data_IF_414767063510
#
_entry.id   IF_414767063510
#
_cell.length_a   1.000
_cell.length_b   1.000
_cell.length_c   1.000
_cell.angle_alpha   90.00
_cell.angle_beta   90.00
_cell.angle_gamma   90.00
#
_symmetry.space_group_name_H-M   'P 1'
#
loop_
_entity.id
_entity.type
_entity.pdbx_description
1 polymer ?
#
# COMPACT_ATOMS: atom_id res chain seq x y z
N UNK A 1 -40.03 -22.30 -34.67
CA UNK A 1 -40.98 -22.82 -33.16
C UNK A 1 -40.87 -21.92 -32.58
N UNK A 2 -41.50 -20.94 -32.37
CA UNK A 2 -42.53 -19.63 -31.41
C UNK A 2 -42.29 -20.32 -30.09
N UNK A 3 -41.23 -19.48 -29.02
CA UNK A 3 -42.11 -20.11 -27.76
C UNK A 3 -42.36 -18.29 -27.24
N UNK A 4 -43.41 -17.90 -26.84
CA UNK A 4 -44.05 -17.20 -26.28
C UNK A 4 -44.02 -17.32 -25.11
N UNK A 5 -42.81 -16.42 -24.12
CA UNK A 5 -42.71 -16.93 -22.57
C UNK A 5 -43.86 -15.49 -22.38
N UNK A 6 -44.37 -15.60 -21.23
CA UNK A 6 -45.27 -14.72 -20.41
C UNK A 6 -44.56 -14.05 -19.55
N UNK A 7 -44.49 -12.92 -19.34
CA UNK A 7 -44.31 -11.59 -18.79
C UNK A 7 -44.69 -11.67 -17.22
N UNK A 8 -44.62 -12.14 -16.01
CA UNK A 8 -45.74 -12.00 -15.15
C UNK A 8 -45.13 -10.43 -14.57
N UNK A 9 -45.47 -9.98 -14.13
CA UNK A 9 -45.13 -8.50 -13.48
C UNK A 9 -45.23 -8.56 -12.17
N UNK A 10 -44.35 -8.77 -11.12
CA UNK A 10 -44.44 -8.48 -9.52
C UNK A 10 -44.06 -7.63 -9.11
N UNK A 11 -45.22 -6.50 -8.83
CA UNK A 11 -45.19 -5.47 -7.96
C UNK A 11 -44.90 -5.73 -6.86
N UNK A 12 -43.54 -5.23 -6.56
CA UNK A 12 -43.09 -5.73 -4.93
C UNK A 12 -42.76 -4.13 -4.42
N UNK A 13 -44.20 -3.96 -2.77
CA UNK A 13 -44.01 -3.00 -3.01
C UNK A 13 -43.32 -2.70 -1.69
N UNK A 14 -42.09 -1.71 -1.41
CA UNK A 14 -40.84 -1.87 -0.40
C UNK A 14 -41.22 -0.64 0.43
N UNK A 15 -41.44 -1.47 1.94
CA UNK A 15 -41.34 -0.76 2.97
C UNK A 15 -40.53 0.06 3.49
N UNK A 16 -40.82 1.65 3.50
CA UNK A 16 -39.55 2.79 3.79
C UNK A 16 -39.27 2.65 5.37
N UNK A 17 -38.60 1.77 5.72
CA UNK A 17 -38.02 2.06 6.90
C UNK A 17 -37.51 3.36 6.95
N UNK A 18 -37.87 4.00 7.83
CA UNK A 18 -37.50 5.35 8.36
C UNK A 18 -36.27 5.10 9.29
N UNK A 19 -35.01 4.75 8.62
CA UNK A 19 -33.77 4.85 9.87
C UNK A 19 -34.22 6.36 10.22
N UNK A 20 -33.86 6.43 11.46
CA UNK A 20 -33.41 7.35 12.64
C UNK A 20 -31.84 7.88 12.27
N UNK A 21 -31.57 8.71 11.48
CA UNK A 21 -29.88 8.87 11.43
C UNK A 21 -29.70 8.89 12.46
N UNK A 22 -27.99 8.13 12.59
CA UNK A 22 -27.34 7.97 13.75
C UNK A 22 -27.30 10.11 14.35
N UNK A 23 -27.21 9.64 15.86
CA UNK A 23 -26.68 11.17 16.36
C UNK A 23 -25.30 12.00 15.67
N UNK A 24 -25.01 12.65 14.86
CA UNK A 24 -23.69 12.73 14.69
C UNK A 24 -23.28 13.00 15.75
N UNK A 25 -23.53 13.32 16.84
CA UNK A 25 -22.44 14.03 17.99
C UNK A 25 -21.90 12.71 18.80
N UNK A 26 -22.49 11.38 18.70
CA UNK A 26 -22.24 10.26 19.44
C UNK A 26 -21.39 9.20 18.67
N UNK A 27 -20.31 9.70 17.74
CA UNK A 27 -18.92 9.46 17.13
C UNK A 27 -18.47 9.04 18.00
N UNK A 28 -17.33 8.14 18.56
CA UNK A 28 -16.31 7.86 19.26
C UNK A 28 -15.49 8.92 18.75
N UNK A 29 -15.31 10.18 20.10
CA UNK A 29 -14.19 10.54 19.75
C UNK A 29 -12.75 9.77 19.58
N UNK A 30 -12.17 9.39 18.32
CA UNK A 30 -11.35 8.79 17.94
C UNK A 30 -9.85 9.32 18.75
N UNK A 31 -8.84 8.79 19.19
CA UNK A 31 -7.44 9.21 19.58
C UNK A 31 -7.10 10.47 18.61
N UNK A 32 -7.28 11.58 18.98
CA UNK A 32 -6.93 12.75 18.38
C UNK A 32 -5.53 11.85 17.48
N UNK A 33 -5.53 12.64 16.39
CA UNK A 33 -4.16 12.15 16.09
C UNK A 33 -2.93 13.12 16.13
N UNK A 34 -1.50 12.88 16.54
CA UNK A 34 -0.73 14.19 16.77
C UNK A 34 -0.91 15.19 15.78
N UNK A 35 -0.97 16.36 16.88
CA UNK A 35 -1.32 17.99 16.57
C UNK A 35 -0.12 18.23 16.09
N UNK A 36 -0.54 17.83 15.02
CA UNK A 36 0.59 18.41 13.65
C UNK A 36 0.35 19.32 13.13
N UNK A 37 0.38 20.54 14.49
CA UNK A 37 0.32 21.82 13.79
C UNK A 37 1.05 22.59 12.56
N UNK A 38 1.19 22.56 11.37
CA UNK A 38 1.90 23.25 10.75
C UNK A 38 2.35 24.65 11.67
N UNK A 39 4.27 24.78 11.83
CA UNK A 39 4.37 26.07 12.19
C UNK A 39 4.10 26.56 10.59
N UNK A 40 3.12 27.96 11.38
CA UNK A 40 2.50 29.34 10.67
C UNK A 40 3.48 29.39 9.92
N UNK A 41 4.85 29.78 9.42
CA UNK A 41 5.75 29.63 8.75
C UNK A 41 6.20 29.28 7.37
N UNK A 42 4.86 28.25 7.55
CA UNK A 42 5.28 27.28 6.01
C UNK A 42 6.63 26.24 5.81
N UNK A 43 7.39 26.45 6.56
CA UNK A 43 8.53 26.17 6.26
C UNK A 43 8.60 24.54 6.79
N UNK A 44 7.89 23.56 5.70
CA UNK A 44 8.17 21.99 6.06
C UNK A 44 10.09 21.36 5.91
N UNK A 45 10.57 22.03 6.65
CA UNK A 45 11.85 21.79 6.37
C UNK A 45 12.87 22.01 7.84
N UNK A 46 12.75 22.52 9.03
CA UNK A 46 14.60 22.39 9.50
C UNK A 46 14.10 22.60 11.37
N UNK A 47 12.78 22.25 11.60
CA UNK A 47 13.12 22.10 13.33
C UNK A 47 12.31 20.53 13.54
N UNK A 48 12.74 19.24 12.29
CA UNK A 48 12.85 18.01 12.93
C UNK A 48 14.00 17.54 14.04
N UNK A 49 13.61 18.17 15.46
CA UNK A 49 14.38 17.61 16.75
C UNK A 49 14.94 16.86 17.00
N UNK A 50 16.01 16.31 16.49
CA UNK A 50 16.45 14.91 17.18
C UNK A 50 15.84 13.98 18.23
N UNK A 51 16.14 15.25 19.21
CA UNK A 51 15.67 14.69 20.69
C UNK A 51 14.10 14.27 20.54
N UNK A 52 13.32 14.86 19.56
CA UNK A 52 11.76 14.82 19.67
C UNK A 52 12.03 13.11 18.85
N UNK A 53 12.66 12.36 17.80
CA UNK A 53 12.69 12.18 17.41
C UNK A 53 13.10 10.21 18.51
N UNK A 54 13.97 10.90 19.60
CA UNK A 54 14.62 10.12 20.78
C UNK A 54 13.49 10.02 21.38
N UNK A 55 12.87 10.89 22.20
CA UNK A 55 11.80 10.32 23.00
C UNK A 55 10.15 9.71 22.73
N UNK A 56 10.42 10.04 21.10
CA UNK A 56 9.35 9.21 20.89
C UNK A 56 9.00 7.51 21.43
N UNK A 57 8.17 6.81 22.05
CA UNK A 57 7.99 5.78 22.98
C UNK A 57 7.50 5.37 20.84
N UNK A 58 8.41 3.81 21.00
CA UNK A 58 8.18 2.38 20.08
C UNK A 58 6.93 2.14 19.96
N UNK A 59 6.33 2.65 18.86
CA UNK A 59 4.76 1.96 18.65
C UNK A 59 4.32 0.41 18.44
N UNK A 60 3.44 -0.04 19.55
CA UNK A 60 3.19 -1.41 19.58
C UNK A 60 3.11 -1.84 17.64
N UNK A 61 2.93 -3.03 17.92
CA UNK A 61 2.95 -4.29 16.22
C UNK A 61 1.63 -3.80 15.78
N UNK A 62 0.47 -3.98 16.94
CA UNK A 62 -0.73 -3.98 16.97
C UNK A 62 -1.35 -1.99 15.54
N UNK A 63 -0.65 -1.30 16.53
CA UNK A 63 -0.41 0.18 16.29
C UNK A 63 -0.09 0.53 14.96
N UNK A 64 1.03 0.39 14.34
CA UNK A 64 1.81 -0.31 13.36
C UNK A 64 0.50 -0.93 12.20
N UNK A 65 0.02 -2.01 12.59
CA UNK A 65 -0.85 -2.56 12.01
C UNK A 65 -2.46 -1.99 11.68
N UNK A 66 -2.68 -0.56 12.63
CA UNK A 66 -4.03 -0.09 12.57
C UNK A 66 -3.39 0.86 11.33
N UNK A 67 -2.08 1.60 11.69
CA UNK A 67 -1.70 3.06 10.98
C UNK A 67 -1.74 2.26 9.53
N UNK A 68 -0.89 0.79 8.75
CA UNK A 68 -1.23 0.56 8.32
C UNK A 68 -2.88 0.32 7.08
N UNK A 69 -3.11 -0.21 8.21
CA UNK A 69 -4.89 -0.57 7.54
C UNK A 69 -5.78 0.76 7.43
N UNK A 70 -5.41 1.63 8.19
CA UNK A 70 -5.97 3.13 8.10
C UNK A 70 -5.00 4.25 6.47
N UNK A 71 -3.58 3.70 6.08
CA UNK A 71 -3.14 4.08 5.07
C UNK A 71 -3.76 3.45 3.97
N UNK A 72 -4.39 2.45 3.93
CA UNK A 72 -4.41 1.69 2.95
C UNK A 72 -5.94 1.67 2.52
N UNK A 73 -6.90 1.98 3.70
CA UNK A 73 -8.17 2.71 2.93
C UNK A 73 -8.59 3.77 2.64
N UNK A 74 -6.85 5.23 2.74
CA UNK A 74 -7.24 6.33 2.33
C UNK A 74 -6.73 6.21 1.13
N UNK A 75 -5.76 5.07 0.95
CA UNK A 75 -4.90 5.29 -0.50
C UNK A 75 -6.44 4.20 -1.71
N UNK A 76 -6.96 3.46 -0.89
CA UNK A 76 -8.23 2.70 -1.84
C UNK A 76 -9.54 4.32 -2.22
N UNK A 77 -9.74 5.31 -1.01
CA UNK A 77 -10.59 6.32 -1.44
C UNK A 77 -10.30 6.84 -1.93
N UNK A 78 -8.81 7.41 -1.98
CA UNK A 78 -8.50 8.54 -3.10
C UNK A 78 -8.35 8.20 -4.52
N UNK A 79 -8.30 6.69 -4.64
CA UNK A 79 -8.41 5.96 -5.86
C UNK A 79 -9.89 6.17 -6.22
N UNK A 80 -10.65 5.64 -5.53
CA UNK A 80 -12.38 5.87 -6.18
C UNK A 80 -12.39 7.60 -6.30
N UNK A 81 -11.60 8.11 -5.62
CA UNK A 81 -11.55 9.98 -5.72
C UNK A 81 -11.48 10.21 -7.53
N UNK A 82 -10.33 9.59 -7.24
CA UNK A 82 -9.82 10.07 -8.57
C UNK A 82 -10.89 9.49 -9.69
N UNK A 83 -11.17 8.23 -9.93
CA UNK A 83 -11.57 7.16 -10.74
C UNK A 83 -13.03 8.33 -10.88
N UNK A 84 -13.89 8.80 -10.03
CA UNK A 84 -14.88 9.48 -9.95
C UNK A 84 -14.56 10.98 -10.55
N UNK A 85 -13.24 11.74 -10.51
CA UNK A 85 -13.08 13.14 -10.83
C UNK A 85 -13.23 12.93 -12.55
N UNK A 86 -12.20 11.65 -13.24
CA UNK A 86 -12.24 11.22 -14.26
C UNK A 86 -13.38 11.05 -15.35
N UNK A 87 -14.40 11.14 -14.66
CA UNK A 87 -15.98 10.61 -14.78
C UNK A 87 -16.10 9.41 -14.98
N UNK A 88 -15.26 7.96 -14.11
CA UNK A 88 -15.24 6.44 -13.92
C UNK A 88 -16.50 6.50 -13.16
N UNK A 89 -17.53 6.68 -12.98
CA UNK A 89 -18.52 6.42 -11.81
C UNK A 89 -19.92 5.35 -12.19
N UNK A 90 -19.24 4.57 -12.77
CA UNK A 90 -20.04 2.93 -12.47
C UNK A 90 -19.19 2.62 -11.43
N UNK A 91 -20.11 1.94 -10.43
CA UNK A 91 -19.59 1.62 -9.12
C UNK A 91 -19.07 -0.13 -9.29
N UNK A 92 -19.39 -0.75 -10.38
CA UNK A 92 -18.74 -1.92 -10.67
C UNK A 92 -17.41 -2.02 -11.14
N UNK A 93 -17.27 -0.69 -11.91
CA UNK A 93 -15.79 -0.97 -12.17
C UNK A 93 -15.12 0.00 -11.37
N UNK A 94 -15.44 0.80 -10.52
CA UNK A 94 -14.81 1.13 -9.01
C UNK A 94 -14.02 0.26 -7.97
N UNK A 95 -15.56 -0.83 -8.11
CA UNK A 95 -15.10 -1.64 -7.55
C UNK A 95 -14.06 -2.91 -7.59
N UNK A 96 -14.23 -3.08 -8.99
CA UNK A 96 -12.91 -4.20 -9.87
C UNK A 96 -11.95 -3.56 -9.88
N UNK A 97 -11.90 -2.23 -10.08
CA UNK A 97 -9.96 -1.79 -9.48
C UNK A 97 -9.72 -1.61 -8.10
N UNK A 98 -10.68 -1.07 -7.35
CA UNK A 98 -10.23 -1.46 -6.16
C UNK A 98 -9.80 -2.92 -5.40
N UNK A 99 -10.57 -3.40 -6.01
CA UNK A 99 -10.47 -4.97 -5.56
C UNK A 99 -8.90 -5.48 -5.70
N UNK A 100 -8.81 -5.31 -6.94
CA UNK A 100 -7.29 -5.52 -8.44
C UNK A 100 -6.36 -4.43 -7.60
N UNK A 101 -6.83 -3.32 -7.03
CA UNK A 101 -5.55 -2.46 -6.17
C UNK A 101 -5.32 -3.12 -4.76
N UNK A 102 -6.34 -3.42 -4.21
CA UNK A 102 -5.94 -4.14 -2.63
C UNK A 102 -5.11 -5.76 -2.89
N UNK A 103 -5.58 -6.65 -4.05
CA UNK A 103 -4.60 -7.51 -4.19
C UNK A 103 -3.24 -7.71 -4.67
N UNK A 104 -3.12 -6.56 -5.37
CA UNK A 104 -1.39 -6.63 -5.67
C UNK A 104 -0.71 -5.60 -4.39
N UNK A 105 -1.49 -4.78 -3.32
CA UNK A 105 -0.66 -4.28 -2.51
C UNK A 105 -0.55 -5.79 -1.38
N UNK A 106 -1.71 -6.77 -1.22
CA UNK A 106 -1.24 -7.64 -0.65
C UNK A 106 -0.10 -8.52 -0.86
N UNK A 107 -0.27 -9.15 -1.98
CA UNK A 107 1.06 -9.23 -2.75
C UNK A 107 2.88 -8.33 -2.71
N UNK A 108 2.10 -7.22 -2.58
CA UNK A 108 3.44 -6.35 -2.93
C UNK A 108 4.03 -6.13 -1.13
N UNK A 109 3.20 -5.93 -0.49
CA UNK A 109 3.85 -6.16 1.35
C UNK A 109 4.25 -7.69 1.64
N UNK A 110 3.74 -8.89 1.12
CA UNK A 110 4.52 -10.11 0.72
C UNK A 110 5.99 -9.79 0.41
N UNK A 111 6.29 -9.46 -0.70
CA UNK A 111 7.57 -9.44 -1.58
C UNK A 111 8.20 -8.41 -0.51
N UNK A 112 7.91 -7.54 -0.32
CA UNK A 112 8.70 -6.43 -0.04
C UNK A 112 9.06 -7.22 2.32
N UNK A 113 8.60 -7.59 2.55
CA UNK A 113 8.95 -8.28 4.07
C UNK A 113 9.47 -9.10 3.87
N UNK A 114 10.58 -10.00 2.28
CA UNK A 114 10.87 -11.35 2.53
C UNK A 114 12.16 -10.60 1.55
N UNK A 115 12.14 -8.81 0.71
CA UNK A 115 13.26 -8.47 0.33
C UNK A 115 13.95 -7.57 1.74
N UNK A 116 13.33 -7.63 2.47
CA UNK A 116 13.65 -6.74 3.84
C UNK A 116 14.73 -8.16 4.87
N UNK A 117 14.00 -9.00 4.61
CA UNK A 117 14.41 -10.12 5.74
C UNK A 117 15.81 -10.54 4.47
N UNK A 118 16.05 -10.44 3.48
CA UNK A 118 16.94 -10.72 2.74
C UNK A 118 18.31 -9.93 3.05
N UNK A 119 17.99 -8.33 2.93
CA UNK A 119 18.60 -6.88 2.58
C UNK A 119 18.99 -7.71 3.86
N UNK A 120 18.60 -7.58 5.45
CA UNK A 120 18.91 -7.55 6.41
C UNK A 120 19.95 -9.12 6.74
N UNK A 121 19.78 -9.93 6.32
CA UNK A 121 20.92 -11.09 6.49
C UNK A 121 21.64 -10.69 5.32
N UNK A 122 22.34 -9.83 4.57
CA UNK A 122 23.35 -9.96 3.98
C UNK A 122 24.25 -9.23 4.96
N UNK A 123 23.51 -8.32 5.82
CA UNK A 123 24.87 -8.15 7.05
C UNK A 123 24.87 -8.65 8.23
N UNK A 124 24.25 -9.85 8.43
CA UNK A 124 24.58 -11.28 9.29
C UNK A 124 25.58 -12.05 8.91
N UNK A 125 26.80 -12.36 9.80
CA UNK A 125 28.11 -12.74 9.87
C UNK A 125 28.31 -13.80 10.05
N UNK A 126 27.26 -14.94 10.60
CA UNK A 126 26.79 -15.92 10.89
C UNK A 126 25.99 -16.88 9.70
N UNK A 127 25.84 -15.92 8.48
CA UNK A 127 24.97 -16.88 7.41
C UNK A 127 26.54 -17.12 6.42
N UNK A 128 25.75 -18.29 5.66
CA UNK A 128 26.64 -18.61 4.67
C UNK A 128 26.39 -18.19 3.02
N UNK A 129 27.33 -17.67 2.20
CA UNK A 129 26.78 -17.63 1.18
C UNK A 129 25.88 -18.42 -0.04
N UNK A 130 25.72 -19.86 0.88
CA UNK A 130 24.98 -20.90 0.38
C UNK A 130 23.14 -21.11 0.87
N UNK A 131 23.96 -20.02 1.67
CA UNK A 131 22.38 -20.04 2.55
C UNK A 131 21.51 -18.42 1.95
N UNK A 132 22.50 -17.50 1.77
CA UNK A 132 22.16 -16.41 0.92
C UNK A 132 21.63 -16.88 -0.38
N UNK A 133 22.15 -17.43 -0.91
CA UNK A 133 21.76 -17.86 -1.95
C UNK A 133 20.68 -18.54 -2.43
N UNK A 134 20.15 -19.23 -1.40
CA UNK A 134 19.03 -20.55 -0.75
C UNK A 134 17.88 -19.49 -1.10
N UNK A 135 18.18 -18.04 0.08
CA UNK A 135 17.06 -17.22 0.39
C UNK A 135 16.66 -16.28 -0.86
N UNK A 136 17.57 -16.05 -1.91
CA UNK A 136 17.68 -15.55 -3.10
C UNK A 136 16.95 -16.71 -4.42
N UNK A 137 17.59 -17.32 -4.35
CA UNK A 137 16.48 -18.46 -5.40
C UNK A 137 14.85 -18.35 -4.73
N UNK A 138 14.72 -18.65 -3.21
CA UNK A 138 13.40 -18.55 -3.17
C UNK A 138 12.52 -17.26 -3.20
N UNK A 139 13.07 -16.33 -2.90
CA UNK A 139 12.46 -15.08 -3.14
C UNK A 139 12.25 -14.79 -4.74
N UNK A 140 13.30 -14.91 -6.00
CA UNK A 140 13.31 -15.49 -7.14
C UNK A 140 11.75 -15.36 -7.93
N UNK A 141 11.52 -17.25 -7.52
CA UNK A 141 10.56 -17.97 -7.28
C UNK A 141 9.24 -17.77 -6.92
N UNK A 142 8.88 -16.37 -5.75
CA UNK A 142 8.09 -16.17 -5.63
C UNK A 142 7.89 -14.95 -6.39
N UNK A 143 8.77 -14.39 -6.69
CA UNK A 143 8.47 -12.89 -7.77
C UNK A 143 7.58 -13.13 -8.95
N UNK A 144 8.22 -14.61 -9.50
CA UNK A 144 7.85 -15.17 -10.45
C UNK A 144 6.68 -15.03 -10.54
N UNK A 145 6.33 -15.93 -10.03
CA UNK A 145 5.00 -16.51 -9.14
C UNK A 145 4.03 -15.59 -9.04
N UNK A 146 4.43 -14.22 -8.52
CA UNK A 146 3.11 -13.05 -8.23
C UNK A 146 3.43 -12.39 -9.16
N UNK A 147 4.18 -12.48 -10.84
CA UNK A 147 4.27 -11.80 -11.11
C UNK A 147 3.03 -12.49 -12.72
N UNK A 148 3.47 -13.94 -12.75
CA UNK A 148 2.05 -14.57 -13.13
C UNK A 148 0.75 -14.56 -13.04
N UNK A 149 0.45 -13.72 -11.28
CA UNK A 149 -0.92 -13.95 -10.80
C UNK A 149 -1.28 -12.93 -11.10
N UNK A 150 -0.35 -12.10 -11.33
CA UNK A 150 -0.86 -9.96 -11.48
C UNK A 150 -1.05 -10.34 -13.13
N UNK A 151 -0.54 -11.23 -13.96
CA UNK A 151 -1.01 -11.10 -15.55
C UNK A 151 -2.60 -11.64 -15.25
N UNK A 152 -2.47 -12.58 -14.73
CA UNK A 152 -3.80 -13.15 -14.96
C UNK A 152 -4.74 -12.21 -14.42
N UNK A 153 -4.45 -11.67 -13.35
CA UNK A 153 -5.70 -10.49 -12.45
C UNK A 153 -5.85 -9.69 -13.61
N UNK A 154 -5.09 -9.23 -14.19
CA UNK A 154 -4.60 -8.05 -15.40
C UNK A 154 -5.57 -7.93 -16.21
N UNK A 155 -5.87 -9.40 -16.81
CA UNK A 155 -6.45 -10.42 -17.70
C UNK A 155 -8.09 -10.56 -17.51
N UNK A 156 -8.07 -10.82 -16.13
CA UNK A 156 -9.82 -10.52 -15.41
C UNK A 156 -10.23 -9.40 -15.21
N UNK A 157 -9.96 -8.71 -14.79
CA UNK A 157 -9.79 -7.32 -14.71
C UNK A 157 -10.35 -6.66 -16.13
N UNK A 158 -9.30 -6.55 -17.01
CA UNK A 158 -9.36 -6.28 -18.14
C UNK A 158 -10.67 -6.76 -18.92
N UNK A 159 -10.85 -7.84 -18.88
CA UNK A 159 -12.44 -8.64 -19.32
C UNK A 159 -13.24 -7.90 -18.73
N UNK A 160 -13.29 -7.79 -17.30
CA UNK A 160 -14.42 -8.06 -16.38
C UNK A 160 -14.99 -6.22 -16.71
N UNK A 161 -13.82 -5.18 -17.05
CA UNK A 161 -14.28 -4.12 -17.21
C UNK A 161 -14.51 -3.54 -18.48
N UNK A 162 -14.44 -3.79 -19.62
CA UNK A 162 -13.95 -3.93 -21.18
C UNK A 162 -12.70 -3.05 -21.20
N UNK A 163 -11.33 -2.90 -20.55
CA UNK A 163 -10.53 -2.09 -20.00
C UNK A 163 -10.07 -1.83 -21.79
N UNK A 164 -9.84 -2.49 -22.72
CA UNK A 164 -9.19 -2.35 -24.08
C UNK A 164 -10.23 -1.53 -24.76
N UNK A 165 -11.75 -1.33 -24.86
CA UNK A 165 -12.62 -0.27 -25.01
C UNK A 165 -12.49 1.34 -24.73
N UNK A 166 -11.51 1.38 -23.26
CA UNK A 166 -12.12 2.31 -22.75
C UNK A 166 -10.18 3.32 -22.21
N UNK A 167 -9.76 3.59 -23.26
CA UNK A 167 -8.78 3.96 -23.68
C UNK A 167 -7.78 5.09 -22.47
N UNK A 168 -8.94 6.09 -22.15
CA UNK A 168 -8.45 6.85 -21.36
C UNK A 168 -8.69 6.01 -19.45
N UNK A 169 -9.43 5.03 -18.93
CA UNK A 169 -9.17 4.37 -18.18
C UNK A 169 -7.82 3.40 -18.10
N UNK A 170 -7.72 3.00 -19.05
CA UNK A 170 -6.35 2.36 -19.25
C UNK A 170 -5.27 3.12 -19.49
N UNK A 171 -4.81 4.27 -19.24
CA UNK A 171 -4.05 5.70 -19.55
C UNK A 171 -4.08 5.87 -18.28
N UNK A 172 -5.11 6.38 -17.47
CA UNK A 172 -5.12 6.86 -16.20
C UNK A 172 -5.10 5.20 -14.88
N UNK A 173 -5.28 4.15 -15.15
CA UNK A 173 -4.64 3.47 -14.39
C UNK A 173 -3.06 2.84 -14.59
N UNK A 174 -2.51 2.97 -16.41
CA UNK A 174 -1.30 3.10 -16.35
C UNK A 174 -0.54 4.20 -15.47
N UNK A 175 -0.71 5.72 -15.69
CA UNK A 175 -0.18 6.50 -14.71
C UNK A 175 0.19 6.25 -13.15
N UNK A 176 -1.44 6.18 -13.02
CA UNK A 176 -1.41 5.69 -11.27
C UNK A 176 0.16 4.21 -11.19
N UNK A 177 0.05 3.43 -12.03
CA UNK A 177 1.06 2.40 -11.91
C UNK A 177 0.26 1.47 -11.72
N UNK A 178 -1.10 1.37 -11.81
CA UNK A 178 -1.75 0.05 -11.31
C UNK A 178 -1.62 -0.99 -12.18
N UNK A 179 -1.19 -0.49 -13.32
CA UNK A 179 -1.34 -1.43 -14.54
C UNK A 179 0.04 -1.39 -15.14
N UNK A 180 0.39 -1.61 -16.43
CA UNK A 180 1.64 -1.68 -16.88
C UNK A 180 2.72 -1.82 -15.69
N UNK A 181 4.14 -1.70 -16.32
CA UNK A 181 5.36 -2.13 -15.77
C UNK A 181 6.05 -0.23 -16.57
N UNK A 182 5.77 -0.12 -17.46
CA UNK A 182 6.04 1.30 -18.11
C UNK A 182 6.60 2.43 -16.82
N UNK A 183 5.26 2.45 -16.33
CA UNK A 183 5.51 3.39 -14.61
C UNK A 183 7.12 3.62 -14.05
N UNK A 184 7.75 1.44 -14.18
CA UNK A 184 8.61 1.33 -13.49
C UNK A 184 10.09 2.35 -14.60
N UNK A 185 9.99 2.41 -16.02
CA UNK A 185 10.96 2.34 -16.97
C UNK A 185 11.16 3.84 -17.54
N UNK A 186 9.82 4.54 -17.47
CA UNK A 186 9.67 5.59 -17.44
C UNK A 186 10.58 7.17 -16.33
N UNK A 187 10.79 6.80 -14.88
CA UNK A 187 11.30 6.85 -13.70
C UNK A 187 12.81 6.59 -13.95
N UNK A 188 13.22 7.46 -15.33
CA UNK A 188 14.55 7.89 -15.38
C UNK A 188 15.33 8.23 -14.01
N UNK A 189 16.39 7.23 -13.35
CA UNK A 189 17.77 7.71 -13.04
C UNK A 189 17.62 8.58 -11.78
N UNK A 190 16.66 8.07 -10.77
CA UNK A 190 16.75 7.89 -8.97
C UNK A 190 17.48 7.21 -8.76
N UNK A 191 18.70 6.98 -8.32
CA UNK A 191 19.47 6.33 -7.94
C UNK A 191 19.55 5.43 -7.20
N UNK A 192 18.03 4.38 -7.16
CA UNK A 192 17.84 3.59 -6.04
C UNK A 192 17.39 2.54 -6.01
N UNK A 193 17.62 1.59 -6.97
CA UNK A 193 16.81 0.61 -7.53
C UNK A 193 16.02 -0.35 -6.45
N UNK A 194 15.92 0.06 -5.05
CA UNK A 194 15.31 -0.74 -3.95
C UNK A 194 14.30 0.38 -3.65
N UNK A 195 14.42 1.72 -3.91
CA UNK A 195 13.54 2.63 -3.23
C UNK A 195 11.75 2.16 -3.71
N UNK A 196 11.95 2.14 -4.94
CA UNK A 196 10.53 1.79 -5.23
C UNK A 196 10.07 0.52 -5.01
N UNK A 197 10.52 -0.37 -5.11
CA UNK A 197 10.58 -2.05 -4.43
C UNK A 197 9.56 -1.64 -3.10
N UNK A 198 10.41 -0.47 -2.59
CA UNK A 198 10.28 -0.92 -1.06
C UNK A 198 9.12 0.84 -0.57
N UNK A 199 8.22 0.70 -1.74
CA UNK A 199 7.03 2.28 -1.90
C UNK A 199 7.50 2.78 -1.09
N UNK A 200 8.58 3.77 -1.38
CA UNK A 200 9.20 4.89 -1.19
C UNK A 200 8.96 5.82 -2.05
N UNK A 201 8.54 5.44 -2.84
CA UNK A 201 8.21 6.44 -4.28
C UNK A 201 6.74 6.81 -4.22
N UNK A 202 5.80 6.62 -3.66
CA UNK A 202 4.83 7.16 -3.71
C UNK A 202 4.52 8.17 -2.06
N UNK A 203 5.06 7.81 -1.32
CA UNK A 203 5.00 8.59 -0.16
C UNK A 203 6.13 8.29 0.66
N UNK A 204 7.41 9.42 0.10
CA UNK A 204 8.34 9.42 0.83
C UNK A 204 8.50 10.15 2.41
N UNK A 205 7.74 10.15 2.92
CA UNK A 205 7.31 10.95 4.00
C UNK A 205 6.54 10.04 5.02
N UNK A 206 7.14 9.31 6.32
CA UNK A 206 6.79 9.26 7.50
C UNK A 206 6.54 7.72 7.54
N UNK A 207 6.69 6.85 6.84
CA UNK A 207 6.62 5.00 7.13
C UNK A 207 8.25 4.53 7.04
N UNK A 208 9.11 5.06 6.57
CA UNK A 208 10.36 4.63 6.48
C UNK A 208 11.52 4.34 7.58
N UNK A 209 11.18 5.67 8.89
CA UNK A 209 12.03 5.51 9.63
C UNK A 209 11.99 4.45 11.07
N UNK A 210 11.02 4.05 11.22
CA UNK A 210 10.78 3.16 12.21
C UNK A 210 12.22 1.62 12.28
N UNK A 211 11.76 1.25 11.18
CA UNK A 211 13.51 0.21 10.18
C UNK A 211 14.63 -0.17 10.42
N UNK A 212 15.54 1.67 10.16
CA UNK A 212 16.37 2.41 10.51
C UNK A 212 16.74 2.23 11.50
N UNK A 213 15.95 2.93 12.51
CA UNK A 213 16.44 2.47 13.95
C UNK A 213 16.82 1.85 15.08
N UNK A 214 16.27 1.21 14.57
CA UNK A 214 16.42 -0.86 15.04
C UNK A 214 17.26 -1.40 14.64
N UNK A 215 18.18 -0.74 13.47
CA UNK A 215 19.29 -1.20 13.37
C UNK A 215 20.94 -0.76 13.97
N UNK A 216 20.50 0.29 14.90
CA UNK A 216 21.10 1.26 15.18
C UNK A 216 21.80 1.24 17.21
N UNK A 217 20.49 0.45 17.55
CA UNK A 217 20.52 0.35 18.94
C UNK A 217 20.73 -1.13 19.75
N UNK A 218 21.57 -1.74 18.89
CA UNK A 218 22.36 -3.30 19.53
C UNK A 218 23.69 -3.18 19.44
N UNK A 219 24.75 -2.22 18.65
CA UNK A 219 26.13 -2.39 18.71
C UNK A 219 26.71 -1.78 19.39
N UNK A 220 26.25 -0.79 20.61
CA UNK A 220 26.90 -0.41 21.76
C UNK A 220 27.10 -0.62 22.69
N UNK A 221 27.80 -2.23 23.04
CA UNK A 221 28.35 -2.94 24.07
C UNK A 221 29.99 -2.48 23.82
N UNK A 222 30.33 -1.16 24.35
CA UNK A 222 31.96 -0.77 24.82
C UNK A 222 32.47 -2.10 25.58
N UNK A 223 33.05 -2.86 24.82
CA UNK A 223 34.22 -3.45 25.38
C UNK A 223 35.17 -2.35 25.42
N UNK A 224 34.89 -2.20 27.41
CA UNK A 224 36.17 -1.46 27.50
C UNK A 224 36.96 -2.60 28.41
N UNK A 225 38.09 -2.69 27.28
CA UNK A 225 39.31 -3.40 27.79
C UNK A 225 39.84 -2.53 29.27
N UNK A 226 40.03 -3.20 30.12
CA UNK A 226 40.98 -2.96 31.22
C UNK A 226 42.19 -3.84 31.34
N UNK A 227 43.04 -3.12 30.63
CA UNK A 227 44.20 -3.65 31.15
C UNK A 227 44.48 -3.65 32.08
N UNK A 228 45.08 -4.00 33.31
CA UNK A 228 46.09 -4.33 34.20
C UNK A 228 46.02 -5.55 34.68
#
# INVERSE_FOLDING_TARGET
MKRQLLLLSLIAVLPLAAQAQPDLNNAPKGNNAPNWKPNANGRFGQNFNLQDLLNRKPMTPEQLKQIQAQQEEQRLLMLRQRLTREGFTDVAVQDAIVDFAKEKEVARVKLQTQWTELDKSTHKADLTDAQIAGMLNDFQAKADDERARREMALQQLSTKIELEQKPRLKLLLMTMGLIGDEASLVKKDAAGGIADFAGLGGLAGIGGLNNLLEGLGNNAQVRIFNGV
#
